data_IF_081188061354
#
_entry.id   IF_081188061354
#
_cell.length_a   1.000
_cell.length_b   1.000
_cell.length_c   1.000
_cell.angle_alpha   90.00
_cell.angle_beta   90.00
_cell.angle_gamma   90.00
#
_symmetry.space_group_name_H-M   'P 1'
#
loop_
_entity.id
_entity.type
_entity.pdbx_description
1 polymer ?
#
# COMPACT_ATOMS: atom_id res chain seq x y z
N UNK A 1 26.13 -33.14 -7.29
CA UNK A 1 25.73 -32.33 -6.16
C UNK A 1 24.62 -33.63 -5.69
N UNK A 2 24.67 -33.95 -4.41
CA UNK A 2 23.96 -34.83 -3.75
C UNK A 2 22.68 -34.48 -3.52
N UNK A 3 21.50 -35.11 -3.32
CA UNK A 3 20.27 -34.69 -2.55
C UNK A 3 20.12 -33.94 -1.25
N UNK A 4 20.83 -34.63 -0.57
CA UNK A 4 21.24 -33.99 0.84
C UNK A 4 21.60 -32.67 0.58
N UNK A 5 22.70 -32.15 -0.19
CA UNK A 5 23.14 -31.00 -0.30
C UNK A 5 22.40 -29.69 -0.84
N UNK A 6 21.55 -30.16 -1.88
CA UNK A 6 20.53 -29.32 -2.27
C UNK A 6 19.18 -29.24 -1.12
N UNK A 7 18.85 -30.32 0.02
CA UNK A 7 17.95 -29.65 1.02
C UNK A 7 18.43 -28.86 2.25
N UNK A 8 20.07 -29.29 2.37
CA UNK A 8 20.57 -28.14 3.19
C UNK A 8 20.55 -26.74 2.43
N UNK A 9 20.87 -26.46 0.85
CA UNK A 9 20.72 -25.21 0.74
C UNK A 9 19.25 -24.82 0.72
N UNK A 10 18.77 -25.55 0.63
CA UNK A 10 17.17 -24.77 0.49
C UNK A 10 16.81 -24.51 1.72
N UNK A 11 16.96 -25.21 2.83
CA UNK A 11 16.88 -24.93 4.49
C UNK A 11 17.33 -23.92 4.97
N UNK A 12 18.53 -23.55 4.39
CA UNK A 12 18.90 -22.24 4.70
C UNK A 12 18.54 -21.01 4.14
N UNK A 13 18.25 -21.04 2.87
CA UNK A 13 17.50 -20.24 2.14
C UNK A 13 15.83 -19.59 2.73
N UNK A 14 15.26 -21.04 3.10
CA UNK A 14 14.23 -20.50 3.54
C UNK A 14 14.54 -20.58 5.57
N UNK A 15 15.70 -20.80 5.84
CA UNK A 15 15.66 -19.98 7.39
C UNK A 15 16.02 -18.24 7.22
N UNK A 16 16.51 -17.83 6.27
CA UNK A 16 16.76 -16.54 5.66
C UNK A 16 15.22 -15.76 5.68
N UNK A 17 14.38 -16.43 4.71
CA UNK A 17 13.32 -15.83 4.69
C UNK A 17 12.60 -15.56 5.50
N UNK A 18 12.56 -16.65 6.56
CA UNK A 18 11.57 -16.57 8.04
C UNK A 18 12.19 -15.68 9.21
N UNK A 19 13.80 -15.39 9.07
CA UNK A 19 14.37 -14.22 9.50
C UNK A 19 13.86 -13.25 8.93
N UNK A 20 13.80 -12.99 7.94
CA UNK A 20 13.36 -11.42 7.37
C UNK A 20 11.73 -10.59 7.56
N UNK A 21 11.54 -12.21 8.04
CA UNK A 21 9.85 -11.53 8.09
C UNK A 21 9.34 -11.93 9.81
N UNK A 22 10.22 -12.35 10.82
CA UNK A 22 10.08 -13.01 12.01
C UNK A 22 9.47 -12.10 12.75
N UNK A 23 9.40 -10.73 12.57
CA UNK A 23 8.34 -9.72 13.59
C UNK A 23 7.12 -9.61 12.95
N UNK A 24 6.66 -9.91 12.09
CA UNK A 24 5.56 -10.20 11.60
C UNK A 24 4.92 -11.69 12.46
N UNK A 25 5.51 -12.80 12.17
CA UNK A 25 5.09 -13.82 12.77
C UNK A 25 5.27 -14.07 14.21
N UNK A 26 6.27 -13.11 14.83
CA UNK A 26 5.83 -13.10 16.76
C UNK A 26 4.72 -12.47 16.49
N UNK A 27 3.89 -11.49 16.15
CA UNK A 27 3.11 -10.24 16.10
C UNK A 27 2.06 -11.52 15.62
N UNK A 28 1.80 -12.65 15.22
CA UNK A 28 0.72 -13.75 14.52
C UNK A 28 0.09 -12.91 13.30
N UNK A 29 0.54 -11.89 12.88
CA UNK A 29 -0.22 -11.28 11.61
C UNK A 29 0.53 -10.22 10.86
N UNK A 30 0.46 -10.29 9.11
CA UNK A 30 0.78 -8.89 8.90
C UNK A 30 0.35 -7.51 9.10
N UNK A 31 1.19 -6.86 9.08
CA UNK A 31 0.99 -5.58 9.51
C UNK A 31 0.17 -4.72 8.89
N UNK A 32 -0.82 -3.88 8.91
CA UNK A 32 -1.91 -3.19 8.51
C UNK A 32 -1.73 -1.80 8.22
N UNK A 33 -1.43 -0.84 7.70
CA UNK A 33 -1.50 0.78 7.84
C UNK A 33 -3.03 0.84 6.85
N UNK A 34 -3.13 2.62 7.24
CA UNK A 34 -4.04 2.91 7.51
C UNK A 34 -4.20 3.10 5.92
N UNK A 35 -3.47 2.75 4.76
CA UNK A 35 -3.66 2.81 3.45
C UNK A 35 -3.65 1.45 2.70
N UNK A 36 -3.39 -0.13 3.57
CA UNK A 36 -3.41 -1.09 3.59
C UNK A 36 -5.37 -1.76 3.16
N UNK A 37 -5.93 -1.09 3.93
CA UNK A 37 -7.57 -1.07 3.72
C UNK A 37 -8.19 -0.74 1.85
N UNK A 38 -7.88 0.35 1.80
CA UNK A 38 -7.93 0.87 0.50
C UNK A 38 -7.32 0.10 -0.82
N UNK A 39 -6.14 -0.54 -0.68
CA UNK A 39 -5.37 -1.21 -1.59
C UNK A 39 -6.24 -2.41 -2.35
N UNK A 40 -6.55 -2.82 -0.91
CA UNK A 40 -7.38 -4.32 -0.65
C UNK A 40 -8.54 -4.13 -1.09
N UNK A 41 -9.34 -2.65 -0.76
CA UNK A 41 -10.72 -2.90 -1.12
C UNK A 41 -10.81 -2.42 -2.62
N UNK A 42 -10.05 -1.66 -2.90
CA UNK A 42 -10.39 -1.69 -4.82
C UNK A 42 -9.97 -2.60 -5.51
N UNK A 43 -9.02 -3.27 -5.23
CA UNK A 43 -8.48 -4.48 -6.04
C UNK A 43 -9.94 -5.58 -6.08
N UNK A 44 -10.56 -5.85 -4.60
CA UNK A 44 -11.76 -6.70 -4.38
C UNK A 44 -13.14 -6.12 -4.78
N UNK A 45 -13.26 -4.80 -5.08
CA UNK A 45 -14.54 -4.26 -5.48
C UNK A 45 -14.35 -4.04 -6.58
N UNK A 46 -13.19 -4.18 -8.03
CA UNK A 46 -12.95 -4.22 -9.20
C UNK A 46 -13.42 -5.54 -9.22
N UNK A 47 -12.58 -6.48 -8.69
CA UNK A 47 -13.02 -8.23 -9.20
C UNK A 47 -14.59 -8.59 -8.61
N UNK A 48 -15.19 -7.82 -8.09
CA UNK A 48 -16.72 -8.08 -7.53
C UNK A 48 -17.51 -7.57 -8.67
N UNK A 49 -17.34 -6.45 -9.00
CA UNK A 49 -17.52 -5.82 -10.75
C UNK A 49 -16.98 -6.59 -11.82
N UNK A 50 -16.29 -7.01 -11.52
CA UNK A 50 -15.65 -7.53 -13.10
C UNK A 50 -16.32 -8.94 -13.02
N UNK A 51 -16.96 -9.15 -12.11
CA UNK A 51 -16.92 -10.85 -11.71
C UNK A 51 -18.43 -10.97 -12.11
N UNK A 52 -19.36 -9.71 -12.33
CA UNK A 52 -20.99 -9.54 -12.69
C UNK A 52 -21.59 -9.87 -11.09
N UNK A 53 -20.90 -9.32 -9.88
CA UNK A 53 -20.75 -9.52 -8.64
C UNK A 53 -21.08 -10.41 -8.00
N UNK A 54 -20.76 -11.95 -8.41
CA UNK A 54 -20.66 -13.33 -8.15
C UNK A 54 -19.47 -13.69 -7.59
N UNK A 55 -18.48 -12.91 -7.62
CA UNK A 55 -17.32 -13.37 -6.46
C UNK A 55 -17.46 -12.03 -5.77
N UNK A 56 -17.31 -12.05 -3.90
CA UNK A 56 -17.60 -11.59 -2.76
C UNK A 56 -17.08 -11.69 -1.81
N UNK A 57 -16.03 -11.23 -0.91
CA UNK A 57 -15.27 -11.39 0.11
C UNK A 57 -15.82 -10.49 1.45
N UNK A 58 -15.22 -10.71 2.36
CA UNK A 58 -15.32 -9.87 3.29
C UNK A 58 -15.28 -8.26 3.36
N UNK A 59 -14.07 -7.81 2.84
CA UNK A 59 -13.54 -6.44 2.11
C UNK A 59 -14.98 -6.14 1.32
N UNK A 60 -15.92 -6.97 0.38
CA UNK A 60 -17.06 -6.24 -0.38
C UNK A 60 -18.68 -6.17 -0.01
N UNK A 61 -18.98 -7.16 0.98
CA UNK A 61 -19.58 -7.49 2.36
C UNK A 61 -20.17 -6.47 2.83
N UNK A 62 -18.74 -5.98 3.41
CA UNK A 62 -19.26 -4.90 4.40
C UNK A 62 -19.55 -3.25 4.11
N UNK A 63 -19.50 -3.51 2.23
CA UNK A 63 -19.75 -2.35 1.59
C UNK A 63 -20.57 -2.27 0.76
N UNK A 64 -21.20 -3.54 0.38
CA UNK A 64 -22.06 -4.11 -0.42
C UNK A 64 -23.57 -2.94 -0.65
N UNK A 65 -24.16 -2.67 0.43
CA UNK A 65 -24.81 -1.36 0.22
C UNK A 65 -24.72 0.34 0.18
N UNK A 66 -22.98 0.52 -0.04
CA UNK A 66 -22.66 1.72 -0.66
C UNK A 66 -21.97 1.26 -2.38
N UNK A 67 -22.47 -0.05 -3.05
CA UNK A 67 -22.15 0.05 -4.42
C UNK A 67 -22.84 0.39 -4.99
N UNK A 68 -23.12 1.22 -5.89
CA UNK A 68 -23.67 1.68 -7.07
C UNK A 68 -24.78 0.22 -7.69
N UNK A 69 -26.13 0.17 -7.47
CA UNK A 69 -26.51 -0.84 -8.42
C UNK A 69 -26.76 -1.32 -9.83
N UNK A 70 -26.38 -0.33 -10.42
CA UNK A 70 -25.78 -0.44 -11.69
C UNK A 70 -24.35 -0.16 -12.24
N UNK A 71 -23.34 0.11 -11.33
CA UNK A 71 -22.29 0.45 -11.66
C UNK A 71 -21.71 1.89 -11.87
N UNK A 72 -22.68 2.78 -12.21
CA UNK A 72 -22.64 4.26 -12.55
C UNK A 72 -22.97 4.76 -11.48
N UNK A 73 -21.74 5.31 -11.15
CA UNK A 73 -21.68 6.13 -10.11
C UNK A 73 -22.76 7.53 -10.41
N UNK A 74 -24.12 7.73 -9.53
CA UNK A 74 -24.63 9.05 -10.24
C UNK A 74 -23.90 10.23 -10.75
N UNK A 75 -23.71 10.76 -11.12
CA UNK A 75 -23.56 12.19 -11.60
C UNK A 75 -23.91 13.40 -10.64
N UNK A 76 -24.28 13.21 -10.35
CA UNK A 76 -25.82 14.27 -9.36
C UNK A 76 -25.02 14.67 -7.86
N UNK A 77 -23.97 13.38 -7.30
CA UNK A 77 -23.71 13.30 -6.23
C UNK A 77 -23.19 14.89 -5.78
N UNK A 78 -22.71 15.71 -6.49
CA UNK A 78 -22.18 17.05 -6.30
C UNK A 78 -23.51 17.86 -5.99
N UNK A 79 -24.68 17.48 -5.70
CA UNK A 79 -26.00 18.13 -5.79
C UNK A 79 -25.28 19.10 -3.80
N UNK A 80 -25.81 20.10 -3.58
CA UNK A 80 -25.02 20.99 -2.55
C UNK A 80 -25.60 20.40 -1.51
N UNK A 81 -24.94 19.93 -0.73
CA UNK A 81 -24.86 18.84 0.38
C UNK A 81 -25.86 20.56 1.25
N UNK A 82 -26.88 20.50 1.87
CA UNK A 82 -27.67 21.52 2.65
C UNK A 82 -27.18 22.11 3.29
N UNK A 83 -26.71 23.59 3.80
CA UNK A 83 -26.51 24.22 3.61
C UNK A 83 -25.85 24.46 5.29
N UNK A 84 -26.94 23.17 5.94
CA UNK A 84 -26.74 23.16 7.67
C UNK A 84 -26.18 21.70 8.51
N UNK A 85 -25.93 20.63 6.78
CA UNK A 85 -25.43 19.55 7.86
C UNK A 85 -24.13 19.55 8.06
N UNK A 86 -23.64 19.58 9.15
CA UNK A 86 -22.35 19.40 9.96
C UNK A 86 -21.36 18.76 9.20
N UNK A 87 -20.24 19.54 9.07
CA UNK A 87 -18.65 18.91 8.02
C UNK A 87 -19.30 17.34 8.37
N UNK A 88 -19.91 16.65 7.52
CA UNK A 88 -19.20 15.12 7.82
C UNK A 88 -18.03 15.17 6.66
N UNK A 89 -17.25 15.09 7.60
CA UNK A 89 -15.56 15.04 6.90
C UNK A 89 -15.53 14.04 5.82
N UNK A 90 -15.65 14.55 4.71
CA UNK A 90 -15.21 13.97 3.61
C UNK A 90 -13.92 12.94 3.54
N UNK A 91 -14.71 11.40 4.30
CA UNK A 91 -13.43 10.30 4.56
C UNK A 91 -12.95 10.23 3.47
N UNK A 92 -11.44 10.39 3.74
CA UNK A 92 -10.98 9.72 2.22
C UNK A 92 -11.12 8.48 1.74
N UNK A 93 -12.15 7.42 2.22
CA UNK A 93 -12.52 6.37 1.96
C UNK A 93 -13.76 6.30 1.18
N UNK A 94 -14.51 7.38 1.12
CA UNK A 94 -15.74 7.35 0.45
C UNK A 94 -15.92 6.39 -0.76
N UNK A 95 -16.28 5.37 -0.85
CA UNK A 95 -17.02 4.45 -2.44
C UNK A 95 -17.63 5.35 -2.99
N UNK A 96 -18.50 6.00 -2.02
CA UNK A 96 -19.79 6.82 -2.87
C UNK A 96 -19.55 7.94 -3.64
N UNK A 97 -18.98 8.69 -2.77
CA UNK A 97 -17.84 9.79 -3.99
C UNK A 97 -16.92 9.81 -4.98
N UNK A 98 -17.06 7.98 -5.34
CA UNK A 98 -16.02 8.06 -6.77
C UNK A 98 -14.91 7.92 -6.38
N UNK A 99 -14.32 8.11 -4.97
CA UNK A 99 -13.08 8.76 -4.43
C UNK A 99 -12.55 7.36 -4.29
N UNK A 100 -12.72 5.90 -4.98
CA UNK A 100 -11.64 5.27 -4.98
C UNK A 100 -10.42 5.64 -5.98
N UNK A 101 -9.58 5.43 -4.86
CA UNK A 101 -8.45 6.37 -5.06
C UNK A 101 -7.31 6.29 -6.26
N UNK A 102 -7.95 7.25 -6.99
CA UNK A 102 -7.03 7.30 -8.29
C UNK A 102 -5.62 7.72 -8.04
N UNK A 103 -5.00 8.18 -7.35
CA UNK A 103 -3.54 8.40 -6.68
C UNK A 103 -2.83 7.05 -6.34
N UNK A 104 -3.75 5.97 -5.61
CA UNK A 104 -3.24 4.99 -5.12
C UNK A 104 -3.20 3.91 -6.20
N UNK A 105 -1.58 2.95 -6.45
CA UNK A 105 -1.68 2.25 -7.07
C UNK A 105 -2.34 0.50 -7.00
N UNK A 106 -3.17 0.74 -8.62
CA UNK A 106 -4.05 -1.00 -8.49
C UNK A 106 -2.91 -1.95 -8.31
N UNK A 107 -2.16 -1.53 -9.04
CA UNK A 107 -1.32 -2.95 -9.11
C UNK A 107 -0.75 -3.53 -7.97
N UNK A 108 -0.35 -2.46 -6.72
CA UNK A 108 -0.23 -3.46 -5.45
C UNK A 108 -1.22 -3.83 -4.53
N UNK A 109 -2.79 -2.76 -4.78
CA UNK A 109 -3.25 -3.86 -4.53
C UNK A 109 -4.10 -4.51 -4.41
N UNK A 110 -3.99 -5.19 -6.13
CA UNK A 110 -4.12 -6.73 -6.98
C UNK A 110 -3.22 -7.57 -6.40
N UNK A 111 -1.67 -7.14 -6.25
CA UNK A 111 -0.88 -8.26 -5.60
C UNK A 111 -1.06 -8.60 -4.35
N UNK A 112 -1.76 -7.54 -3.03
CA UNK A 112 -1.85 -7.50 -1.96
C UNK A 112 -3.45 -8.50 -1.90
N UNK A 113 -4.38 -7.83 -2.28
CA UNK A 113 -5.46 -9.07 -2.63
C UNK A 113 -5.33 -10.21 -2.92
N UNK A 114 -4.37 -10.25 -3.94
CA UNK A 114 -4.24 -11.94 -4.59
C UNK A 114 -3.42 -12.28 -3.29
N UNK A 115 -2.67 -12.26 -2.44
CA UNK A 115 -2.01 -12.35 -1.18
C UNK A 115 -2.94 -13.01 -0.11
N UNK A 116 -3.89 -11.85 0.09
CA UNK A 116 -5.46 -12.14 0.87
C UNK A 116 -5.83 -12.77 0.56
N UNK A 117 -6.24 -13.26 -0.69
CA UNK A 117 -7.39 -14.75 -0.92
C UNK A 117 -6.57 -16.36 -0.99
N UNK A 118 -5.40 -16.33 -1.17
CA UNK A 118 -4.51 -17.35 -1.37
C UNK A 118 -4.08 -17.97 0.59
N UNK A 119 -4.12 -16.70 1.15
CA UNK A 119 -2.88 -16.78 2.79
C UNK A 119 -3.23 -16.32 3.59
N UNK A 120 -4.54 -15.04 3.39
CA UNK A 120 -4.47 -14.09 4.34
C UNK A 120 -3.49 -12.86 4.68
N UNK A 121 -2.63 -12.79 3.74
CA UNK A 121 -1.93 -11.76 3.41
C UNK A 121 -0.30 -12.39 3.70
N UNK A 122 -0.14 -13.87 4.22
CA UNK A 122 0.84 -14.05 4.27
C UNK A 122 1.97 -14.62 3.31
N UNK A 123 1.30 -14.67 1.77
CA UNK A 123 2.33 -14.99 0.29
C UNK A 123 2.82 -13.26 0.27
N UNK A 124 2.17 -12.78 0.48
CA UNK A 124 2.88 -11.16 -0.07
C UNK A 124 3.93 -10.87 1.26
N UNK A 125 3.80 -10.95 2.50
CA UNK A 125 5.18 -10.92 3.45
C UNK A 125 6.10 -11.70 3.16
N UNK A 126 6.00 -13.23 2.63
CA UNK A 126 7.20 -13.95 1.98
C UNK A 126 7.42 -13.48 0.68
N UNK A 127 6.50 -12.75 -0.44
CA UNK A 127 6.94 -12.58 -1.00
C UNK A 127 7.94 -11.10 -1.10
N UNK A 128 8.13 -10.72 0.10
CA UNK A 128 8.79 -9.11 0.42
C UNK A 128 9.87 -9.68 0.84
N UNK A 129 9.87 -10.80 1.80
CA UNK A 129 11.15 -11.49 2.33
C UNK A 129 11.99 -11.71 1.47
N UNK A 130 11.73 -12.41 0.60
CA UNK A 130 12.20 -13.42 -0.51
C UNK A 130 12.98 -12.02 -1.99
N UNK A 131 11.93 -11.33 -2.02
CA UNK A 131 12.70 -9.91 -3.09
C UNK A 131 13.77 -9.43 -2.06
N UNK A 132 13.84 -9.01 -0.91
CA UNK A 132 14.91 -8.44 0.01
C UNK A 132 16.08 -9.84 0.17
N UNK A 133 15.86 -11.00 0.81
CA UNK A 133 16.78 -11.33 0.85
C UNK A 133 17.48 -11.99 -0.58
N UNK A 134 16.81 -12.26 -2.00
CA UNK A 134 17.33 -12.07 -3.05
C UNK A 134 18.65 -10.58 -3.58
N UNK A 135 17.91 -9.91 -3.22
CA UNK A 135 18.96 -8.26 -3.37
C UNK A 135 19.93 -8.28 -2.55
N UNK A 136 20.11 -8.51 -1.05
CA UNK A 136 20.64 -9.18 -0.33
C UNK A 136 22.07 -9.98 -0.59
N UNK A 137 21.59 -11.43 -1.39
CA UNK A 137 22.68 -12.22 -2.17
C UNK A 137 23.18 -11.87 -2.81
N UNK A 138 22.54 -11.03 -4.00
CA UNK A 138 23.13 -10.29 -5.23
C UNK A 138 24.28 -9.25 -4.93
N UNK A 139 23.92 -8.33 -3.51
CA UNK A 139 24.41 -7.12 -3.47
C UNK A 139 25.96 -7.74 -2.62
N UNK A 140 25.88 -8.88 -1.44
CA UNK A 140 27.04 -9.27 -1.21
C UNK A 140 28.34 -9.92 -2.12
N UNK A 141 27.15 -11.01 -3.10
CA UNK A 141 27.97 -11.79 -4.50
C UNK A 141 28.66 -10.73 -5.34
N UNK A 142 28.29 -9.21 -5.14
CA UNK A 142 28.62 -8.16 -5.58
C UNK A 142 30.05 -7.24 -5.09
N UNK A 143 30.24 -7.65 -3.83
CA UNK A 143 31.35 -7.50 -3.12
C UNK A 143 32.41 -8.42 -2.88
N UNK A 144 32.41 -9.64 -3.71
CA UNK A 144 32.78 -10.38 -3.95
C UNK A 144 32.89 -11.79 -2.35
N UNK A 145 31.34 -11.25 -2.06
CA UNK A 145 31.05 -12.14 -0.55
C UNK A 145 29.96 -13.14 -1.20
N UNK A 146 30.72 -14.12 -0.77
CA UNK A 146 29.92 -15.26 -1.52
C UNK A 146 29.50 -16.24 -0.21
N UNK A 147 30.85 -16.16 0.55
CA UNK A 147 30.50 -17.44 1.95
C UNK A 147 29.34 -17.52 2.32
N UNK A 148 28.79 -18.61 2.33
CA UNK A 148 27.45 -19.24 2.81
C UNK A 148 26.95 -18.86 4.19
N UNK A 149 27.99 -18.84 5.18
CA UNK A 149 27.89 -18.54 6.89
C UNK A 149 27.48 -17.11 7.00
N UNK A 150 28.65 -16.54 6.27
CA UNK A 150 28.38 -15.27 5.91
C UNK A 150 27.32 -14.18 5.31
N UNK A 151 26.83 -14.81 4.33
CA UNK A 151 25.48 -14.68 3.63
C UNK A 151 23.93 -14.67 4.93
N UNK A 152 24.55 -15.98 5.60
CA UNK A 152 23.60 -16.01 6.54
C UNK A 152 23.55 -15.40 7.99
N UNK A 153 24.74 -15.21 8.53
CA UNK A 153 25.19 -14.10 9.42
C UNK A 153 24.35 -12.57 9.21
N UNK A 154 24.99 -12.60 7.96
CA UNK A 154 24.09 -10.68 7.37
C UNK A 154 23.27 -10.58 7.58
N UNK A 155 22.12 -11.86 7.36
CA UNK A 155 20.84 -11.52 7.29
C UNK A 155 20.22 -11.89 8.67
N UNK A 156 20.76 -12.46 9.42
CA UNK A 156 20.29 -12.61 10.46
C UNK A 156 20.98 -11.25 11.19
N UNK A 157 21.80 -10.66 10.94
CA UNK A 157 22.16 -9.27 11.60
C UNK A 157 21.76 -8.39 11.09
N UNK A 158 21.17 -8.31 10.06
CA UNK A 158 20.51 -7.27 9.33
C UNK A 158 18.66 -7.32 9.87
N UNK A 159 17.87 -8.60 10.17
CA UNK A 159 17.50 -9.29 10.71
C UNK A 159 17.29 -8.87 12.39
N UNK A 160 18.23 -9.08 12.48
CA UNK A 160 18.21 -8.66 14.51
C UNK A 160 18.28 -7.23 14.63
N UNK A 161 18.92 -6.57 13.66
CA UNK A 161 19.76 -4.89 14.06
C UNK A 161 18.73 -4.13 13.17
N UNK A 162 17.94 -4.04 12.90
CA UNK A 162 17.78 -3.03 11.60
C UNK A 162 15.88 -3.12 11.64
N UNK A 163 14.65 -2.50 11.18
CA UNK A 163 13.78 -2.28 10.85
C UNK A 163 13.40 -3.19 9.52
N UNK A 164 14.02 -3.82 8.96
CA UNK A 164 13.93 -4.05 7.55
C UNK A 164 13.09 -5.74 7.48
N UNK A 165 12.69 -6.59 9.01
CA UNK A 165 11.60 -7.91 9.02
C UNK A 165 10.32 -6.83 9.31
N UNK A 166 10.50 -5.80 10.27
CA UNK A 166 8.62 -5.01 9.96
C UNK A 166 8.62 -4.52 8.70
N UNK A 167 9.46 -3.71 7.86
CA UNK A 167 9.21 -3.42 6.66
C UNK A 167 8.27 -4.61 5.32
N UNK A 168 9.10 -6.20 5.76
CA UNK A 168 8.86 -6.84 4.99
C UNK A 168 7.56 -7.46 5.97
N UNK A 169 6.31 -7.40 6.89
CA UNK A 169 5.55 -7.11 7.53
C UNK A 169 4.53 -6.13 6.93
N UNK A 170 4.93 -5.24 6.44
CA UNK A 170 4.12 -4.36 5.93
C UNK A 170 3.10 -4.33 4.81
N UNK A 171 1.77 -4.13 5.20
CA UNK A 171 1.08 -4.40 3.98
C UNK A 171 1.54 -3.09 2.89
N UNK A 172 2.23 -2.73 2.10
CA UNK A 172 2.26 -1.24 2.06
C UNK A 172 3.20 -1.55 0.59
N UNK A 173 2.87 -0.17 -0.37
CA UNK A 173 3.97 -0.16 -1.27
C UNK A 173 5.72 0.55 -1.19
N UNK A 174 6.14 0.99 0.05
CA UNK A 174 6.34 2.01 0.59
C UNK A 174 8.55 0.88 0.43
N UNK A 175 8.02 -0.06 0.69
CA UNK A 175 9.38 -1.05 0.58
C UNK A 175 9.59 -1.82 -0.42
N UNK A 176 9.09 -1.73 -1.77
CA UNK A 176 9.44 -1.47 -3.25
C UNK A 176 10.80 -0.23 -3.48
N UNK A 177 10.05 0.88 -3.13
CA UNK A 177 11.03 2.22 -3.42
C UNK A 177 12.43 1.47 -3.31
N UNK A 178 12.61 0.95 -1.28
CA UNK A 178 13.97 0.52 -1.48
C UNK A 178 14.72 -0.60 -2.40
N UNK A 179 13.84 -1.38 -2.81
CA UNK A 179 13.92 -2.56 -3.36
C UNK A 179 14.16 -2.31 -5.18
N UNK A 180 14.16 -0.75 -5.58
CA UNK A 180 13.70 -0.52 -6.59
C UNK A 180 15.61 -0.12 -6.67
N UNK A 181 15.69 0.77 -6.11
CA UNK A 181 16.71 1.34 -5.43
C UNK A 181 18.08 0.50 -5.54
N UNK A 182 17.91 -0.85 -4.89
CA UNK A 182 18.97 -1.61 -5.16
C UNK A 182 19.10 -2.16 -6.10
N UNK A 183 17.84 -2.96 -6.35
CA UNK A 183 18.02 -3.59 -8.28
C UNK A 183 18.69 -2.32 -9.45
N UNK A 184 18.39 -1.33 -9.16
CA UNK A 184 18.52 -0.35 -10.10
C UNK A 184 20.15 0.18 -9.90
N UNK A 185 21.06 -0.17 -8.27
CA UNK A 185 22.35 -0.09 -8.18
C UNK A 185 23.17 -1.17 -8.21
N UNK A 186 22.16 -2.53 -8.20
CA UNK A 186 22.99 -3.93 -8.84
C UNK A 186 23.22 -3.75 -10.20
N UNK A 187 22.25 -3.06 -11.05
CA UNK A 187 22.32 -3.11 -12.78
C UNK A 187 23.53 -2.28 -13.16
N UNK A 188 23.29 -1.39 -12.35
CA UNK A 188 24.31 0.27 -12.67
C UNK A 188 26.21 -0.42 -12.32
N UNK A 189 26.24 -1.24 -11.11
CA UNK A 189 27.55 -1.26 -10.56
C UNK A 189 28.51 -2.56 -11.73
N UNK A 190 29.56 -2.19 -12.49
CA UNK A 190 30.30 -3.06 -13.34
C UNK A 190 30.41 -4.49 -12.55
N UNK A 191 30.74 -5.20 -13.37
CA UNK A 191 31.49 -7.00 -13.16
C UNK A 191 30.31 -7.71 -13.61
N UNK A 192 29.92 -8.92 -13.52
CA UNK A 192 29.01 -10.11 -14.44
C UNK A 192 27.69 -10.46 -13.30
N UNK A 193 26.71 -10.47 -13.90
CA UNK A 193 25.63 -10.67 -13.52
C UNK A 193 25.11 -11.88 -14.81
N UNK A 194 24.24 -12.43 -14.33
CA UNK A 194 23.74 -13.56 -15.34
C UNK A 194 22.64 -12.94 -15.94
N UNK A 195 21.66 -13.70 -16.98
CA UNK A 195 20.96 -13.18 -17.78
C UNK A 195 19.17 -13.32 -16.71
N UNK A 196 19.69 -14.21 -15.84
CA UNK A 196 17.99 -14.66 -15.26
C UNK A 196 17.97 -13.52 -14.30
N UNK A 197 19.50 -13.37 -13.35
CA UNK A 197 19.85 -12.59 -12.50
C UNK A 197 19.53 -10.79 -13.15
N UNK A 198 19.61 -10.50 -13.88
CA UNK A 198 19.64 -9.01 -15.01
C UNK A 198 17.78 -8.93 -14.61
N UNK A 199 17.01 -10.16 -15.53
CA UNK A 199 15.65 -10.27 -15.60
C UNK A 199 14.82 -10.07 -14.50
N UNK A 200 15.39 -10.91 -13.45
CA UNK A 200 15.12 -10.69 -11.85
C UNK A 200 15.35 -9.20 -11.43
N UNK A 201 16.23 -8.77 -11.68
CA UNK A 201 16.54 -7.32 -11.43
C UNK A 201 15.02 -6.33 -12.26
N UNK A 202 15.28 -6.55 -13.43
CA UNK A 202 14.18 -5.67 -14.08
C UNK A 202 12.82 -6.10 -13.71
N UNK A 203 12.38 -7.29 -13.26
CA UNK A 203 11.74 -7.38 -12.88
C UNK A 203 11.00 -6.93 -11.55
N UNK A 204 11.71 -6.85 -10.64
CA UNK A 204 11.73 -5.94 -9.36
C UNK A 204 11.53 -4.25 -9.53
N UNK A 205 12.46 -4.11 -10.49
CA UNK A 205 12.77 -2.22 -10.72
C UNK A 205 10.84 -2.51 -11.55
N UNK A 206 10.33 -3.33 -12.71
CA UNK A 206 8.88 -3.00 -12.82
C UNK A 206 8.11 -3.20 -12.11
N UNK A 207 7.77 -4.51 -11.43
CA UNK A 207 6.97 -4.31 -10.02
C UNK A 207 6.94 -2.62 -9.24
N UNK A 208 8.40 -2.14 -9.00
CA UNK A 208 8.41 -1.37 -7.89
C UNK A 208 7.84 0.03 -8.95
N UNK A 209 8.09 0.04 -10.13
CA UNK A 209 7.85 1.49 -10.70
C UNK A 209 6.38 1.39 -10.69
N UNK A 210 5.84 0.32 -10.91
CA UNK A 210 3.68 0.29 -10.73
C UNK A 210 3.73 0.28 -9.54
N UNK A 211 4.30 0.69 -8.69
CA UNK A 211 3.86 0.39 -6.90
C UNK A 211 3.30 1.71 -6.22
N UNK A 212 3.99 2.83 -6.98
CA UNK A 212 3.81 4.10 -6.88
C UNK A 212 4.14 5.14 -7.42
N UNK A 213 4.11 6.72 -7.70
CA UNK A 213 4.31 7.54 -8.67
C UNK A 213 5.71 7.73 -7.80
N UNK A 214 6.23 7.82 -6.75
CA UNK A 214 7.13 8.68 -6.40
C UNK A 214 8.30 7.00 -6.69
N UNK A 215 7.95 6.22 -6.53
CA UNK A 215 9.18 5.19 -7.35
C UNK A 215 9.21 5.66 -8.59
N UNK A 216 8.71 5.93 -10.01
CA UNK A 216 9.03 6.56 -11.04
C UNK A 216 10.56 7.89 -10.71
N UNK A 217 9.30 8.63 -10.41
CA UNK A 217 10.26 10.20 -9.98
C UNK A 217 11.86 9.74 -9.61
N UNK A 218 11.90 8.75 -8.03
CA UNK A 218 12.98 8.58 -7.87
C UNK A 218 13.59 7.29 -8.25
N UNK A 219 13.27 6.88 -9.70
CA UNK A 219 14.11 6.27 -10.13
C UNK A 219 14.88 7.40 -10.82
N UNK A 220 14.01 8.44 -12.37
CA UNK A 220 14.79 9.35 -12.84
C UNK A 220 15.39 10.13 -12.17
N UNK A 221 15.75 10.41 -10.93
CA UNK A 221 16.47 11.00 -10.32
C UNK A 221 17.88 10.25 -10.13
N UNK A 222 17.70 8.36 -9.77
CA UNK A 222 18.74 8.10 -10.10
C UNK A 222 19.30 7.92 -11.26
N UNK A 223 18.57 7.65 -12.39
CA UNK A 223 19.26 7.35 -13.54
C UNK A 223 19.93 8.97 -14.05
N UNK A 224 19.38 10.56 -13.58
CA UNK A 224 20.07 11.43 -13.97
C UNK A 224 20.64 11.80 -13.27
N UNK A 225 20.97 11.56 -11.93
CA UNK A 225 22.61 11.12 -11.48
C UNK A 225 23.65 10.32 -11.82
N UNK A 226 23.16 9.19 -12.42
CA UNK A 226 24.12 8.57 -13.29
C UNK A 226 24.71 9.02 -14.17
N UNK A 227 23.69 9.67 -15.18
CA UNK A 227 24.18 10.64 -16.31
C UNK A 227 24.95 11.71 -15.71
N UNK A 228 24.83 12.56 -14.67
CA UNK A 228 25.64 13.68 -13.90
C UNK A 228 26.94 13.08 -13.45
N UNK A 229 27.15 11.56 -13.03
CA UNK A 229 28.56 11.10 -13.02
C UNK A 229 28.99 10.49 -13.67
N UNK A 230 28.30 10.19 -15.09
CA UNK A 230 28.46 10.24 -16.17
C UNK A 230 29.32 11.47 -17.22
N UNK A 231 28.80 12.51 -16.61
CA UNK A 231 29.24 13.54 -17.46
C UNK A 231 30.50 14.01 -16.98
N UNK A 232 30.32 13.86 -15.67
CA UNK A 232 31.87 14.64 -14.56
C UNK A 232 33.04 13.57 -14.60
N UNK A 233 32.73 12.71 -15.90
CA UNK A 233 33.67 11.37 -15.81
C UNK A 233 34.13 10.69 -14.04
N UNK A 234 33.86 10.95 -13.64
CA UNK A 234 34.04 10.07 -12.51
C UNK A 234 33.37 8.48 -12.57
N UNK A 235 34.33 7.58 -12.03
CA UNK A 235 33.85 6.28 -12.34
C UNK A 235 32.39 5.86 -12.22
N UNK A 236 32.28 4.78 -12.65
CA UNK A 236 32.47 3.99 -13.28
C UNK A 236 31.29 3.92 -14.86
N UNK A 237 32.09 3.21 -15.59
CA UNK A 237 31.59 2.91 -17.49
C UNK A 237 30.01 2.73 -16.82
N UNK A 238 29.18 3.78 -16.51
CA UNK A 238 28.14 3.03 -16.57
C UNK A 238 27.45 1.95 -17.40
N UNK A 239 26.95 0.90 -16.75
CA UNK A 239 26.45 0.01 -17.33
C UNK A 239 25.22 0.33 -18.61
N UNK A 240 25.66 0.03 -19.44
CA UNK A 240 24.00 0.03 -21.01
C UNK A 240 22.87 -0.55 -20.46
N UNK A 241 23.56 -1.84 -19.24
CA UNK A 241 22.05 -2.05 -18.92
C UNK A 241 21.25 -1.88 -18.09
N UNK A 242 21.84 -0.66 -16.93
CA UNK A 242 21.13 0.08 -15.88
C UNK A 242 20.29 1.43 -17.36
N UNK A 243 21.37 1.72 -18.10
CA UNK A 243 20.09 3.07 -18.75
C UNK A 243 19.27 3.00 -19.63
N UNK A 244 19.38 1.36 -20.36
CA UNK A 244 18.32 0.41 -20.72
C UNK A 244 17.07 0.22 -20.20
N UNK A 245 17.84 -0.49 -18.62
CA UNK A 245 16.68 -0.61 -17.87
C UNK A 245 15.79 0.18 -16.88
N UNK A 246 16.56 1.19 -16.67
CA UNK A 246 16.21 2.62 -16.05
C UNK A 246 14.95 3.45 -16.83
N UNK A 247 15.63 3.60 -18.09
CA UNK A 247 14.28 4.21 -19.17
C UNK A 247 13.52 3.42 -19.81
N UNK A 248 13.26 2.03 -19.44
CA UNK A 248 12.12 1.62 -20.12
C UNK A 248 11.85 0.86 -19.22
N UNK A 249 11.94 0.97 -17.48
CA UNK A 249 10.89 1.00 -16.66
C UNK A 249 10.05 2.30 -16.11
N UNK A 250 11.24 3.01 -16.71
CA UNK A 250 10.06 4.83 -15.96
C UNK A 250 9.39 4.91 -17.19
N UNK A 251 9.47 4.65 -18.50
CA UNK A 251 8.18 4.12 -19.87
C UNK A 251 6.89 3.54 -19.14
N UNK A 252 7.32 2.17 -19.21
CA UNK A 252 6.40 1.33 -18.46
C UNK A 252 5.86 2.11 -17.33
N UNK A 253 6.50 2.65 -16.10
CA UNK A 253 6.20 3.05 -15.03
C UNK A 253 4.97 4.39 -15.39
N UNK A 254 5.36 5.40 -16.07
CA UNK A 254 3.95 6.41 -17.18
C UNK A 254 3.04 5.43 -17.65
N UNK A 255 3.35 4.13 -18.43
CA UNK A 255 2.18 3.32 -18.69
C UNK A 255 1.24 2.68 -17.97
N UNK A 256 1.54 2.81 -17.06
CA UNK A 256 0.82 1.85 -16.12
C UNK A 256 -0.24 3.24 -15.39
N UNK A 257 0.27 3.92 -15.08
CA UNK A 257 -0.63 5.00 -14.29
C UNK A 257 -1.72 5.40 -15.98
N UNK A 258 -1.08 5.95 -17.11
CA UNK A 258 -2.08 6.16 -18.11
C UNK A 258 -2.97 4.97 -18.00
N UNK A 259 -2.82 4.01 -18.09
CA UNK A 259 -4.02 2.39 -17.92
C UNK A 259 -4.88 2.52 -17.36
N UNK A 260 -4.40 2.86 -15.88
CA UNK A 260 -5.06 2.75 -14.82
C UNK A 260 -6.15 3.33 -15.36
N UNK A 261 -5.43 5.15 -15.37
CA UNK A 261 -6.51 6.62 -15.49
C UNK A 261 -7.56 6.35 -16.32
N UNK A 262 -7.10 5.84 -17.80
CA UNK A 262 -8.07 5.64 -18.78
C UNK A 262 -9.30 4.29 -18.47
N UNK A 263 -8.74 3.32 -17.81
CA UNK A 263 -9.54 2.06 -17.16
C UNK A 263 -10.31 2.81 -16.14
N UNK A 264 -10.33 3.09 -15.28
CA UNK A 264 -10.70 4.81 -13.93
C UNK A 264 -12.03 5.02 -15.01
N UNK A 265 -11.28 5.72 -16.03
CA UNK A 265 -12.40 6.90 -17.08
C UNK A 265 -13.38 5.92 -17.97
N UNK A 266 -12.93 4.82 -17.65
CA UNK A 266 -13.95 4.21 -18.85
C UNK A 266 -14.68 3.24 -17.60
N UNK A 267 -14.60 2.33 -16.71
CA UNK A 267 -15.30 2.41 -15.82
C UNK A 267 -16.27 3.18 -14.50
N UNK A 268 -15.63 4.40 -14.66
CA UNK A 268 -16.49 4.71 -13.74
C UNK A 268 -17.10 6.56 -14.52
N UNK A 269 -17.07 6.71 -15.86
CA UNK A 269 -17.66 7.69 -16.14
C UNK A 269 -17.27 8.88 -16.26
N UNK A 270 -15.90 9.19 -15.24
CA UNK A 270 -15.79 10.17 -15.32
C UNK A 270 -14.26 10.29 -15.54
N UNK A 271 -13.30 11.32 -15.35
CA UNK A 271 -12.07 11.50 -15.11
C UNK A 271 -11.19 11.11 -14.12
N UNK A 272 -10.30 10.49 -13.90
CA UNK A 272 -10.05 10.80 -12.66
C UNK A 272 -9.39 12.16 -12.16
N UNK A 273 -9.75 12.29 -10.55
CA UNK A 273 -8.94 13.25 -9.60
C UNK A 273 -7.48 12.81 -9.61
N UNK A 274 -6.68 13.20 -10.58
CA UNK A 274 -5.28 13.44 -9.80
C UNK A 274 -4.68 14.15 -9.15
N UNK A 275 -4.16 13.46 -8.25
CA UNK A 275 -3.61 14.46 -7.20
C UNK A 275 -2.97 15.81 -7.53
N UNK A 276 -3.69 16.70 -6.71
CA UNK A 276 -2.78 18.24 -6.89
C UNK A 276 -1.94 18.46 -7.27
N UNK A 277 -0.38 17.75 -7.59
CA UNK A 277 0.59 17.90 -7.44
C UNK A 277 0.90 18.64 -9.04
N UNK A 278 0.28 18.03 -9.91
CA UNK A 278 0.40 18.67 -11.44
C UNK A 278 -1.37 19.56 -11.84
N UNK A 279 -1.73 20.11 -10.94
CA UNK A 279 -2.62 21.19 -11.64
C UNK A 279 -2.22 22.53 -10.58
N UNK A 280 -1.32 22.43 -9.95
CA UNK A 280 -0.52 23.55 -9.06
C UNK A 280 0.62 24.34 -10.46
N UNK A 281 0.82 23.66 -11.67
CA UNK A 281 1.39 24.37 -12.31
C UNK A 281 0.96 25.17 -13.87
N UNK A 282 -0.46 25.00 -13.84
CA UNK A 282 -1.76 24.87 -14.76
C UNK A 282 -2.63 26.31 -14.13
N UNK A 283 -2.06 27.05 -13.19
CA UNK A 283 -2.45 28.05 -13.00
C UNK A 283 -2.48 29.69 -13.74
N UNK A 284 -3.67 29.13 -15.17
CA UNK A 284 -3.72 30.03 -15.65
C UNK A 284 -4.81 31.11 -14.55
N UNK A 285 -4.81 32.23 -14.22
CA UNK A 285 -5.27 33.19 -13.38
C UNK A 285 -6.47 33.61 -14.22
N UNK A 286 -7.44 32.63 -13.78
CA UNK A 286 -8.89 33.07 -13.75
C UNK A 286 -9.34 33.99 -12.18
N UNK A 287 -8.67 35.38 -12.73
CA UNK A 287 -8.71 36.28 -11.38
C UNK A 287 -10.45 36.64 -11.44
N UNK A 288 -11.32 35.85 -10.70
CA UNK A 288 -12.84 35.67 -10.61
C UNK A 288 -12.83 37.35 -9.21
N UNK A 289 -12.67 38.85 -10.06
CA UNK A 289 -13.14 40.10 -9.20
C UNK A 289 -14.16 39.87 -8.85
N UNK A 290 -14.78 39.69 -7.51
CA UNK A 290 -15.93 39.61 -7.32
C UNK A 290 -15.52 39.71 -5.51
N UNK A 291 -15.71 41.37 -5.07
CA UNK A 291 -17.03 41.93 -3.90
C UNK A 291 -16.08 40.72 -2.72
N UNK A 292 -15.33 41.88 -2.21
CA UNK A 292 -14.70 42.44 -0.56
C UNK A 292 -16.17 42.79 0.18
N UNK A 293 -17.39 42.35 0.63
CA UNK A 293 -18.11 43.24 1.66
C UNK A 293 -17.73 42.29 2.68
N UNK A 294 -16.87 42.86 3.73
CA UNK A 294 -16.34 42.07 4.69
C UNK A 294 -17.77 42.20 6.11
N UNK A 295 -18.38 41.54 6.50
CA UNK A 295 -19.10 40.75 7.71
C UNK A 295 -17.98 40.31 9.05
N UNK A 296 -17.75 40.77 10.05
CA UNK A 296 -16.65 40.91 11.15
C UNK A 296 -17.23 39.67 11.69
N UNK A 297 -17.24 38.18 11.83
CA UNK A 297 -17.85 37.34 12.45
C UNK A 297 -17.48 38.24 14.26
N UNK A 298 -18.37 38.00 14.78
CA UNK A 298 -18.11 38.19 16.36
C UNK A 298 -17.57 37.09 17.12
N UNK A 299 -16.53 37.01 17.78
CA UNK A 299 -15.79 35.99 18.85
C UNK A 299 -16.99 35.00 19.72
N UNK A 300 -17.51 33.88 20.03
CA UNK A 300 -18.42 33.22 20.75
C UNK A 300 -17.47 32.91 22.47
N UNK A 301 -18.71 33.98 22.85
CA UNK A 301 -17.70 34.65 24.39
C UNK A 301 -18.18 33.18 25.23
N UNK A 302 -18.32 32.03 24.84
CA UNK A 302 -18.39 30.60 26.01
C UNK A 302 -18.15 29.43 25.23
N UNK A 303 -16.90 29.16 25.93
CA UNK A 303 -16.33 27.31 25.99
C UNK A 303 -16.66 26.61 27.57
N UNK A 304 -17.22 26.06 26.83
CA UNK A 304 -18.16 24.90 28.38
C UNK A 304 -16.67 24.50 28.95
N UNK A 305 -17.12 24.87 30.26
CA UNK A 305 -15.98 24.35 31.51
C UNK A 305 -16.12 22.36 31.13
N UNK A 306 -14.60 22.13 31.33
CA UNK A 306 -14.04 20.84 31.21
C UNK A 306 -14.39 19.62 32.36
N UNK A 307 -15.67 20.24 33.16
CA UNK A 307 -16.34 19.51 34.67
C UNK A 307 -17.45 18.36 34.03
N UNK A 308 -18.00 18.89 33.28
CA UNK A 308 -19.23 18.19 32.51
C UNK A 308 -19.30 17.20 32.11
N UNK A 309 -17.80 16.17 31.38
CA UNK A 309 -18.06 14.89 31.08
C UNK A 309 -17.84 13.93 32.25
N UNK A 310 -18.82 12.49 32.09
CA UNK A 310 -19.02 11.80 32.23
C UNK A 310 -17.75 11.03 32.39
N UNK A 311 -16.76 10.90 33.75
CA UNK A 311 -15.47 9.68 33.42
C UNK A 311 -16.24 8.30 32.72
N UNK A 312 -15.68 7.76 31.04
CA UNK A 312 -16.03 6.54 30.91
C UNK A 312 -15.73 5.17 32.14
N UNK A 313 -16.49 4.33 32.61
CA UNK A 313 -16.12 3.40 33.03
C UNK A 313 -15.62 2.09 32.29
N UNK A 314 -14.51 2.12 32.85
CA UNK A 314 -13.46 1.09 32.27
C UNK A 314 -14.25 -0.10 33.23
N UNK A 315 -14.97 -1.07 32.34
CA UNK A 315 -14.77 -2.83 32.47
C UNK A 315 -13.69 -3.49 32.44
N UNK A 316 -13.64 -4.10 33.77
CA UNK A 316 -12.27 -5.18 33.55
C UNK A 316 -12.54 -6.32 32.70
N UNK A 317 -11.33 -6.66 32.11
CA UNK A 317 -10.99 -7.34 31.27
C UNK A 317 -10.91 -8.86 32.20
N UNK A 318 -11.52 -9.87 31.95
CA UNK A 318 -11.98 -11.83 32.09
C UNK A 318 -10.86 -11.95 31.75
N UNK A 319 -9.93 -12.89 32.04
CA UNK A 319 -8.99 -14.08 31.58
C UNK A 319 -9.64 -14.84 31.33
N UNK A 320 -10.09 -15.63 29.65
CA UNK A 320 -10.30 -17.11 30.10
C UNK A 320 -9.19 -17.88 29.18
N UNK A 321 -9.05 -19.26 29.94
CA UNK A 321 -8.02 -19.74 30.08
C UNK A 321 -7.67 -20.21 28.80
N UNK A 322 -7.97 -19.84 27.31
CA UNK A 322 -7.74 -20.38 25.64
C UNK A 322 -7.44 -19.11 25.21
N UNK A 323 -5.42 -18.52 25.13
CA UNK A 323 -5.28 -17.65 24.48
C UNK A 323 -6.40 -16.40 23.90
N UNK A 324 -5.51 -15.29 23.92
CA UNK A 324 -5.80 -13.85 23.17
C UNK A 324 -6.86 -14.10 22.08
N UNK A 325 -8.61 -13.96 22.14
CA UNK A 325 -9.12 -14.57 21.08
C UNK A 325 -9.93 -12.87 21.25
N UNK A 326 -9.52 -11.65 20.06
CA UNK A 326 -10.36 -10.50 20.48
C UNK A 326 -12.16 -10.88 20.27
N UNK A 327 -12.68 -9.96 21.72
CA UNK A 327 -14.00 -9.82 21.29
C UNK A 327 -14.20 -9.00 20.48
N UNK A 328 -15.20 -9.85 19.31
CA UNK A 328 -15.77 -8.64 18.77
C UNK A 328 -16.44 -8.15 19.36
N UNK A 329 -17.20 -6.89 19.70
CA UNK A 329 -18.31 -6.17 20.09
C UNK A 329 -19.71 -7.17 19.27
N UNK A 330 -20.04 -7.92 19.99
CA UNK A 330 -21.70 -7.99 19.41
C UNK A 330 -22.31 -6.97 19.36
N UNK A 331 -23.14 -6.54 18.19
CA UNK A 331 -23.56 -5.27 17.78
C UNK A 331 -24.30 -5.41 19.32
N UNK A 332 -24.65 -3.55 19.38
CA UNK A 332 -25.14 -2.74 20.98
C UNK A 332 -26.99 -3.64 20.57
N UNK A 333 -27.58 -4.56 20.78
CA UNK A 333 -28.62 -5.42 20.98
C UNK A 333 -29.93 -4.17 21.10
N UNK A 334 -30.93 -4.88 20.75
CA UNK A 334 -32.16 -3.87 20.31
C UNK A 334 -32.91 -4.16 21.65
N UNK A 335 -33.00 -2.80 22.19
CA UNK A 335 -33.78 -2.90 24.09
C UNK A 335 -35.33 -3.50 23.13
N UNK A 336 -35.92 -4.58 23.42
CA UNK A 336 -36.81 -4.76 23.45
C UNK A 336 -37.77 -4.21 24.28
N UNK A 337 -38.35 -2.94 24.19
CA UNK A 337 -39.21 -2.31 24.94
C UNK A 337 -40.71 -3.78 25.55
N UNK A 338 -40.77 -4.84 26.56
CA UNK A 338 -41.37 -5.50 26.99
C UNK A 338 -42.59 -4.32 27.61
N UNK A 339 -43.68 -3.78 27.35
CA UNK A 339 -44.60 -3.60 28.08
C UNK A 339 -44.86 -4.51 28.82
N UNK A 340 -45.52 -4.20 30.17
CA UNK A 340 -46.36 -5.01 31.05
C UNK A 340 -47.51 -5.29 31.02
N UNK A 341 -48.17 -6.31 30.69
CA UNK A 341 -50.15 -6.41 30.75
C UNK A 341 -50.22 -6.00 32.01
N UNK A 342 -51.48 -5.85 32.09
CA UNK A 342 -51.89 -5.47 33.63
C UNK A 342 -52.99 -6.71 33.54
N UNK A 343 -53.08 -7.45 34.88
CA UNK A 343 -53.82 -8.27 35.54
C UNK A 343 -55.19 -7.72 35.46
N UNK A 344 -56.06 -8.47 35.03
CA UNK A 344 -57.65 -8.47 35.71
C UNK A 344 -57.97 -8.80 37.16
N UNK A 345 -58.61 -8.29 37.75
CA UNK A 345 -59.58 -8.92 39.34
C UNK A 345 -60.12 -9.46 38.88
#
# INVERSE_FOLDING_TARGET
MTIASRAQDWARHLLCILALMWVPLANGQPFFFYDTTNYVRAADVALHLASGKTISTAWTERYAGSIPENGAIRPDAGTVAPAGAAHSEVTHNDISAGLIMSGRSPYIGALMYLGYLASDFWLYVVFQAAVSYFLIVLALRRFGIDGKGLIVGTVLGLSALTTLPFYNGLLLADSFGAFAIIAFLLLATPGKLSRGEVAALVGVLVVSVSAHLTHIVMLAAMLAALALLALLRWPPAAQRRAWLAGAACIAVGFASVQLTAFATELALGKKPNLLPLLRAARGTGSRSAGSTSATRPTPPTSFPRRSDRPEPTCSPMSRNGAGWVPRIPRSPGRCSNSIPSARPA
#
